data_IF_663884470847
#
_entry.id   IF_663884470847
#
_cell.length_a   1.000
_cell.length_b   1.000
_cell.length_c   1.000
_cell.angle_alpha   90.00
_cell.angle_beta   90.00
_cell.angle_gamma   90.00
#
_symmetry.space_group_name_H-M   'P 1'
#
loop_
_entity.id
_entity.type
_entity.pdbx_description
1 polymer ?
#
# COMPACT_ATOMS: atom_id res chain seq x y z
N UNK A 1 -10.24 -22.09 -38.17
CA UNK A 1 -11.61 -22.40 -37.21
C UNK A 1 -11.31 -23.58 -37.32
N UNK A 2 -11.14 -24.20 -36.01
CA UNK A 2 -10.93 -25.74 -35.52
C UNK A 2 -12.59 -26.60 -35.15
N UNK A 3 -13.14 -25.32 -35.61
CA UNK A 3 -14.75 -26.34 -34.95
C UNK A 3 -15.74 -26.46 -35.87
N UNK A 4 -15.30 -26.46 -37.55
CA UNK A 4 -16.45 -26.51 -38.76
C UNK A 4 -17.24 -25.70 -38.57
N UNK A 5 -17.78 -24.40 -37.55
CA UNK A 5 -19.02 -24.17 -37.69
C UNK A 5 -18.48 -22.69 -39.12
N UNK A 6 -20.02 -22.58 -39.69
CA UNK A 6 -20.12 -21.45 -40.74
C UNK A 6 -20.41 -20.41 -39.54
N UNK A 7 -19.95 -19.23 -40.25
CA UNK A 7 -19.67 -17.83 -39.87
C UNK A 7 -21.45 -17.60 -39.35
N UNK A 8 -22.27 -17.83 -39.73
CA UNK A 8 -23.55 -17.44 -39.83
C UNK A 8 -24.34 -18.57 -38.20
N UNK A 9 -23.57 -19.62 -38.39
CA UNK A 9 -24.01 -20.38 -37.21
C UNK A 9 -23.32 -20.00 -35.89
N UNK A 10 -21.73 -19.05 -36.13
CA UNK A 10 -20.73 -18.61 -34.87
C UNK A 10 -21.66 -17.46 -34.53
N UNK A 11 -22.24 -16.42 -35.33
CA UNK A 11 -22.78 -15.41 -35.54
C UNK A 11 -24.29 -15.70 -34.32
N UNK A 12 -25.29 -16.33 -34.28
CA UNK A 12 -25.71 -16.77 -33.97
C UNK A 12 -25.62 -17.60 -32.16
N UNK A 13 -24.68 -17.67 -32.39
CA UNK A 13 -24.15 -18.62 -30.78
C UNK A 13 -23.44 -17.79 -29.98
N UNK A 14 -22.83 -16.36 -30.52
CA UNK A 14 -22.30 -15.27 -30.18
C UNK A 14 -22.89 -14.19 -29.65
N UNK A 15 -24.08 -13.73 -30.18
CA UNK A 15 -25.00 -12.91 -30.26
C UNK A 15 -23.94 -11.37 -31.09
N UNK A 16 -23.67 -12.18 -32.16
CA UNK A 16 -23.19 -11.09 -32.76
C UNK A 16 -23.45 -10.65 -34.52
N UNK A 17 -22.81 -9.69 -35.29
CA UNK A 17 -23.59 -10.05 -36.69
C UNK A 17 -22.67 -11.18 -37.48
N UNK A 18 -23.01 -11.52 -38.58
CA UNK A 18 -21.79 -12.40 -39.79
C UNK A 18 -20.62 -11.20 -40.45
N UNK A 19 -21.01 -10.20 -39.83
CA UNK A 19 -20.18 -8.90 -40.65
C UNK A 19 -19.10 -8.97 -39.87
N UNK A 20 -19.48 -8.43 -38.28
CA UNK A 20 -18.32 -8.55 -37.57
C UNK A 20 -17.41 -9.82 -37.41
N UNK A 21 -17.91 -10.90 -37.40
CA UNK A 21 -17.00 -11.61 -37.47
C UNK A 21 -16.37 -12.02 -38.45
N UNK A 22 -16.83 -12.16 -39.62
CA UNK A 22 -15.64 -12.14 -41.08
C UNK A 22 -14.95 -11.00 -40.85
N UNK A 23 -15.14 -9.66 -40.61
CA UNK A 23 -14.07 -8.73 -40.01
C UNK A 23 -13.32 -8.83 -39.30
N UNK A 24 -13.12 -9.79 -38.17
CA UNK A 24 -12.32 -10.17 -36.86
C UNK A 24 -11.00 -11.13 -37.65
N UNK A 25 -11.96 -11.94 -38.72
CA UNK A 25 -11.58 -13.28 -39.37
C UNK A 25 -10.76 -12.87 -40.41
N UNK A 26 -11.07 -11.38 -41.09
CA UNK A 26 -10.23 -11.20 -42.16
C UNK A 26 -8.79 -9.95 -41.82
N UNK A 27 -9.32 -9.83 -40.57
CA UNK A 27 -8.13 -8.90 -39.78
C UNK A 27 -6.96 -10.12 -39.47
N UNK A 28 -6.75 -11.23 -39.82
CA UNK A 28 -5.46 -12.14 -39.48
C UNK A 28 -5.76 -12.91 -37.92
N UNK A 29 -6.79 -12.03 -37.53
CA UNK A 29 -6.71 -12.61 -35.41
C UNK A 29 -6.24 -11.06 -34.85
N UNK A 30 -6.22 -10.07 -35.49
CA UNK A 30 -5.73 -8.83 -35.01
C UNK A 30 -6.55 -8.11 -33.83
N UNK A 31 -6.97 -9.25 -33.27
CA UNK A 31 -8.14 -8.63 -32.16
C UNK A 31 -7.98 -7.64 -31.39
N UNK A 32 -6.64 -6.35 -31.79
CA UNK A 32 -6.59 -5.51 -31.07
C UNK A 32 -7.33 -4.54 -31.19
N UNK A 33 -8.12 -4.62 -32.72
CA UNK A 33 -8.62 -3.33 -33.32
C UNK A 33 -10.09 -3.72 -33.34
N UNK A 34 -10.60 -4.66 -32.45
CA UNK A 34 -12.18 -5.00 -32.38
C UNK A 34 -12.59 -4.92 -31.11
N UNK A 35 -13.62 -4.44 -30.78
CA UNK A 35 -14.44 -3.99 -29.24
C UNK A 35 -14.25 -5.45 -28.34
N UNK A 36 -13.52 -5.17 -27.67
CA UNK A 36 -14.33 -5.96 -26.47
C UNK A 36 -14.81 -6.82 -25.76
N UNK A 37 -16.08 -6.36 -26.28
CA UNK A 37 -17.56 -7.16 -25.93
C UNK A 37 -17.69 -7.78 -26.67
N UNK A 38 -17.37 -7.53 -28.04
CA UNK A 38 -17.70 -8.46 -29.03
C UNK A 38 -16.77 -9.23 -29.53
N UNK A 39 -15.25 -9.45 -28.88
CA UNK A 39 -14.41 -10.52 -28.89
C UNK A 39 -15.06 -11.48 -27.03
N UNK A 40 -15.33 -11.32 -26.17
CA UNK A 40 -15.74 -11.46 -25.33
C UNK A 40 -17.29 -12.62 -25.96
N UNK A 41 -18.15 -11.60 -26.55
CA UNK A 41 -19.48 -12.75 -26.91
C UNK A 41 -18.59 -13.62 -28.06
N UNK A 42 -17.33 -13.69 -29.00
CA UNK A 42 -17.25 -14.68 -29.44
C UNK A 42 -16.23 -15.64 -28.71
N UNK A 43 -15.80 -15.20 -27.83
CA UNK A 43 -15.55 -16.09 -26.89
C UNK A 43 -16.29 -17.45 -26.78
N UNK A 44 -17.21 -16.72 -26.08
CA UNK A 44 -18.47 -17.19 -25.35
C UNK A 44 -19.01 -18.71 -26.64
N UNK A 45 -18.95 -17.96 -27.87
CA UNK A 45 -19.76 -18.75 -29.08
C UNK A 45 -19.23 -19.75 -29.41
N UNK A 46 -17.61 -19.32 -29.22
CA UNK A 46 -16.40 -20.77 -29.82
C UNK A 46 -16.33 -21.45 -28.68
N UNK A 47 -16.75 -21.45 -27.18
CA UNK A 47 -16.96 -22.27 -26.22
C UNK A 47 -15.17 -22.22 -25.60
N UNK A 48 -14.94 -20.79 -26.07
CA UNK A 48 -12.94 -20.55 -25.57
C UNK A 48 -12.96 -19.40 -24.40
N UNK A 49 -12.01 -19.04 -24.17
CA UNK A 49 -11.63 -18.34 -23.23
C UNK A 49 -10.99 -17.20 -23.90
N UNK A 50 -11.11 -15.81 -23.32
CA UNK A 50 -10.66 -14.69 -23.76
C UNK A 50 -8.81 -14.38 -23.37
N UNK A 51 -8.41 -15.39 -22.81
CA UNK A 51 -7.14 -15.91 -22.35
C UNK A 51 -6.68 -16.54 -23.65
N UNK A 52 -7.30 -17.84 -24.08
CA UNK A 52 -6.90 -18.29 -25.34
C UNK A 52 -6.84 -17.36 -26.69
N UNK A 53 -7.85 -17.13 -26.57
CA UNK A 53 -7.80 -15.54 -27.68
C UNK A 53 -6.74 -14.35 -27.95
N UNK A 54 -6.57 -14.15 -26.86
CA UNK A 54 -5.51 -12.94 -26.21
C UNK A 54 -3.89 -13.56 -25.86
N UNK A 55 -3.88 -15.10 -25.79
CA UNK A 55 -2.68 -15.08 -25.12
C UNK A 55 -2.07 -15.09 -24.01
N UNK A 56 -3.09 -14.35 -23.42
CA UNK A 56 -3.32 -13.79 -21.87
C UNK A 56 -2.22 -14.19 -20.73
N UNK A 57 -1.96 -15.94 -20.62
CA UNK A 57 -0.97 -16.73 -20.00
C UNK A 57 -0.05 -15.50 -19.83
N UNK A 58 1.07 -15.39 -20.62
CA UNK A 58 2.55 -14.86 -20.59
C UNK A 58 1.73 -13.51 -20.49
N UNK A 59 1.21 -12.82 -20.18
CA UNK A 59 1.06 -11.35 -19.66
C UNK A 59 1.61 -11.17 -18.46
N UNK A 60 2.42 -10.40 -18.07
CA UNK A 60 2.71 -10.00 -16.42
C UNK A 60 1.62 -9.54 -15.84
N UNK A 61 1.58 -9.20 -14.07
CA UNK A 61 0.89 -8.95 -13.61
C UNK A 61 1.87 -7.86 -12.48
N UNK A 62 2.93 -7.14 -12.91
CA UNK A 62 4.11 -6.67 -11.79
C UNK A 62 3.21 -4.84 -11.63
N UNK A 63 2.69 -4.69 -12.28
CA UNK A 63 2.29 -3.11 -12.01
C UNK A 63 0.50 -2.90 -12.28
N UNK A 64 -0.35 -2.03 -12.18
CA UNK A 64 -1.35 -1.42 -11.65
C UNK A 64 -1.42 -1.46 -13.67
N UNK A 65 -0.91 -0.69 -14.16
CA UNK A 65 -1.27 -1.06 -15.76
C UNK A 65 -1.33 -2.30 -16.05
N UNK A 66 -0.58 -2.94 -16.23
CA UNK A 66 -0.80 -4.32 -16.50
C UNK A 66 -1.92 -5.34 -15.99
N UNK A 67 -2.16 -5.27 -14.81
CA UNK A 67 -3.75 -5.91 -14.20
C UNK A 67 -4.25 -5.48 -14.56
N UNK A 68 -4.95 -3.95 -14.90
CA UNK A 68 -5.75 -3.69 -15.70
C UNK A 68 -5.91 -3.67 -16.92
N UNK A 69 -4.74 -3.58 -17.70
CA UNK A 69 -5.22 -4.44 -19.21
C UNK A 69 -5.75 -5.98 -19.41
N UNK A 70 -4.55 -6.28 -18.50
CA UNK A 70 -4.92 -7.91 -18.66
C UNK A 70 -6.66 -8.24 -17.91
N UNK A 71 -7.07 -8.02 -17.08
CA UNK A 71 -8.47 -8.25 -16.60
C UNK A 71 -8.93 -7.39 -17.24
N UNK A 72 -9.44 -6.23 -17.44
CA UNK A 72 -10.12 -5.77 -18.51
C UNK A 72 -10.05 -6.20 -19.81
N UNK A 73 -8.86 -7.01 -20.31
CA UNK A 73 -9.30 -7.50 -21.40
C UNK A 73 -10.17 -8.96 -21.64
N UNK A 74 -9.61 -9.85 -20.60
CA UNK A 74 -10.18 -11.08 -19.95
C UNK A 74 -11.73 -10.49 -19.76
N UNK A 75 -12.27 -9.76 -19.23
CA UNK A 75 -13.82 -9.31 -17.91
C UNK A 75 -14.31 -8.19 -19.60
N UNK A 76 -13.95 -7.94 -20.23
CA UNK A 76 -14.46 -7.23 -21.34
C UNK A 76 -14.88 -6.12 -21.47
N UNK A 77 -14.33 -5.14 -20.17
CA UNK A 77 -14.50 -4.31 -19.13
C UNK A 77 -13.67 -2.59 -19.48
N UNK A 78 -14.53 -1.64 -20.56
CA UNK A 78 -13.68 -0.66 -21.07
C UNK A 78 -13.57 0.35 -19.90
N UNK A 79 -12.41 1.23 -20.30
CA UNK A 79 -12.59 2.79 -19.43
C UNK A 79 -13.93 2.74 -19.19
N UNK A 80 -14.68 2.90 -20.47
CA UNK A 80 -16.02 4.19 -20.05
C UNK A 80 -16.93 3.09 -18.73
N UNK A 81 -16.78 1.87 -19.68
CA UNK A 81 -17.40 1.08 -18.44
C UNK A 81 -16.92 0.64 -17.08
N UNK A 82 -15.43 1.52 -17.09
CA UNK A 82 -15.12 1.25 -15.40
C UNK A 82 -15.83 2.61 -14.71
N UNK A 83 -15.44 3.75 -16.12
CA UNK A 83 -16.22 5.25 -15.33
C UNK A 83 -17.70 5.04 -14.36
N UNK A 84 -18.33 4.18 -15.18
CA UNK A 84 -19.82 3.86 -14.58
C UNK A 84 -19.77 3.11 -13.47
N UNK A 85 -19.06 2.16 -13.87
CA UNK A 85 -19.45 0.71 -12.69
C UNK A 85 -18.37 1.52 -11.43
N UNK A 86 -17.41 2.51 -11.08
CA UNK A 86 -16.49 3.14 -10.30
C UNK A 86 -17.25 3.97 -9.35
N UNK A 87 -17.71 4.42 -10.27
CA UNK A 87 -17.93 6.25 -10.06
C UNK A 87 -17.12 7.17 -9.94
N UNK A 88 -15.69 6.44 -10.84
CA UNK A 88 -14.09 7.39 -10.36
C UNK A 88 -13.79 8.42 -11.99
N UNK A 89 -13.18 9.30 -11.43
CA UNK A 89 -13.42 10.22 -12.82
C UNK A 89 -12.38 9.25 -14.16
N UNK A 90 -12.71 9.49 -15.59
CA UNK A 90 -11.54 9.14 -16.47
C UNK A 90 -10.19 9.61 -15.82
N UNK A 91 -9.96 10.41 -16.45
CA UNK A 91 -8.50 10.60 -15.73
C UNK A 91 -7.84 10.34 -14.92
N UNK A 92 -8.26 10.27 -14.34
CA UNK A 92 -7.97 9.21 -12.99
C UNK A 92 -8.01 7.61 -13.49
N UNK A 93 -8.42 6.85 -13.94
CA UNK A 93 -8.54 5.77 -14.53
C UNK A 93 -7.60 5.44 -15.16
N UNK A 94 -7.68 6.02 -16.22
CA UNK A 94 -5.99 6.84 -17.30
C UNK A 94 -4.76 6.77 -16.41
N UNK A 95 -5.20 7.66 -15.23
CA UNK A 95 -3.57 7.83 -14.72
C UNK A 95 -2.99 6.34 -14.43
N UNK A 96 -4.36 5.54 -13.91
CA UNK A 96 -3.59 4.19 -13.35
C UNK A 96 -2.91 3.84 -14.61
N UNK A 97 -4.11 3.49 -15.88
CA UNK A 97 -3.58 2.49 -16.79
C UNK A 97 -2.40 2.95 -17.38
N UNK A 98 -2.02 4.51 -17.36
CA UNK A 98 -0.41 4.83 -17.72
C UNK A 98 0.63 4.64 -17.04
N UNK A 99 0.19 4.16 -15.88
CA UNK A 99 1.56 4.41 -14.76
C UNK A 99 1.95 5.71 -14.57
N UNK A 100 0.68 6.65 -14.52
CA UNK A 100 1.36 8.01 -13.82
C UNK A 100 0.97 8.32 -13.20
N UNK A 101 0.09 7.44 -12.38
CA UNK A 101 -0.49 7.56 -10.84
C UNK A 101 0.18 6.50 -10.57
N UNK A 102 1.31 5.87 -9.37
CA UNK A 102 1.95 4.85 -9.23
C UNK A 102 0.79 4.12 -7.90
N UNK A 103 0.17 5.21 -7.59
CA UNK A 103 -0.70 4.40 -6.12
C UNK A 103 -2.33 4.78 -6.27
N UNK A 104 -3.08 3.67 -6.32
CA UNK A 104 -4.81 4.08 -6.28
C UNK A 104 -4.93 3.62 -4.75
N UNK A 105 -4.98 4.55 -4.37
CA UNK A 105 -5.91 4.34 -2.74
C UNK A 105 -6.77 3.34 -3.04
N UNK A 106 -7.03 2.92 -1.89
CA UNK A 106 -7.71 1.31 -1.50
C UNK A 106 -9.38 1.82 -2.07
N UNK A 107 -9.36 3.16 -1.85
CA UNK A 107 -10.97 3.40 -2.01
C UNK A 107 -11.10 3.11 -3.42
N UNK A 108 -10.24 3.45 -4.41
CA UNK A 108 -10.64 3.40 -5.93
C UNK A 108 -10.17 1.88 -6.45
N UNK A 109 -8.56 1.30 -5.91
CA UNK A 109 -8.19 0.08 -6.67
C UNK A 109 -9.04 -0.99 -5.74
N UNK A 110 -10.02 -0.89 -4.97
CA UNK A 110 -10.78 -2.16 -4.55
C UNK A 110 -12.21 -1.83 -5.47
N UNK A 111 -12.55 -0.60 -5.81
CA UNK A 111 -13.67 -0.35 -6.88
C UNK A 111 -13.71 -1.04 -8.27
N UNK A 112 -12.06 -0.60 -8.46
CA UNK A 112 -11.09 -0.87 -10.01
C UNK A 112 -11.57 -2.69 -9.80
N UNK A 113 -11.03 -3.20 -9.02
CA UNK A 113 -10.58 -4.50 -9.04
C UNK A 113 -12.10 -5.32 -8.80
N UNK A 114 -13.05 -5.09 -8.30
CA UNK A 114 -13.98 -5.39 -8.46
C UNK A 114 -15.20 -5.39 -9.62
N UNK A 115 -14.98 -4.10 -10.51
CA UNK A 115 -15.22 -3.55 -11.45
C UNK A 115 -14.73 -4.57 -12.66
N UNK A 116 -13.15 -4.92 -12.68
CA UNK A 116 -12.58 -5.83 -13.63
C UNK A 116 -12.56 -6.59 -13.12
N UNK A 117 -13.33 -7.72 -11.95
CA UNK A 117 -13.44 -9.18 -11.60
C UNK A 117 -11.67 -9.50 -11.17
N UNK A 118 -10.92 -8.74 -10.65
CA UNK A 118 -9.31 -8.89 -10.20
C UNK A 118 -9.66 -9.30 -8.75
N UNK A 119 -8.94 -10.92 -8.63
CA UNK A 119 -9.34 -11.04 -6.89
C UNK A 119 -8.08 -10.45 -6.03
N UNK A 120 -8.12 -9.79 -5.70
CA UNK A 120 -7.18 -8.59 -5.02
C UNK A 120 -6.54 -9.37 -4.09
N UNK A 121 -6.71 -10.89 -3.41
CA UNK A 121 -5.66 -11.57 -2.82
C UNK A 121 -4.39 -11.44 -3.34
N UNK A 122 -4.05 -11.62 -4.47
CA UNK A 122 -3.20 -11.47 -5.27
C UNK A 122 -2.20 -10.56 -4.76
N UNK A 123 -2.57 -9.18 -4.85
CA UNK A 123 -1.72 -7.70 -4.27
C UNK A 123 -1.47 -8.18 -2.57
N UNK A 124 -2.81 -8.57 -2.03
CA UNK A 124 -2.64 -8.73 -0.44
C UNK A 124 -1.39 -9.78 0.15
N UNK A 125 -1.02 -10.68 -1.16
CA UNK A 125 0.08 -11.75 -0.73
C UNK A 125 1.31 -11.11 -0.89
N UNK A 126 0.99 -10.40 -2.42
CA UNK A 126 2.30 -9.04 -2.75
C UNK A 126 2.94 -8.08 -1.55
N UNK A 127 1.54 -7.43 -0.97
CA UNK A 127 1.78 -6.47 0.07
C UNK A 127 2.34 -7.33 1.23
N UNK A 128 1.98 -8.65 1.87
CA UNK A 128 2.73 -9.12 2.95
C UNK A 128 4.10 -9.64 2.46
N UNK A 129 4.18 -9.77 1.64
CA UNK A 129 5.85 -9.93 1.21
C UNK A 129 6.71 -9.00 0.77
N UNK A 130 6.29 -7.52 1.08
CA UNK A 130 6.42 -6.21 0.70
C UNK A 130 8.38 -6.64 2.16
N UNK A 131 9.34 -6.20 2.05
CA UNK A 131 9.82 -5.70 2.86
C UNK A 131 9.80 -5.38 3.57
N UNK A 132 10.42 -5.43 5.15
CA UNK A 132 10.68 -4.59 6.16
C UNK A 132 11.57 -4.15 7.19
N UNK A 133 12.77 -3.95 6.44
CA UNK A 133 14.30 -3.99 7.33
C UNK A 133 14.08 -2.66 7.74
N UNK A 134 13.49 -1.86 7.17
CA UNK A 134 14.03 -0.31 7.30
C UNK A 134 12.59 0.57 7.71
N UNK A 135 12.83 1.57 7.89
CA UNK A 135 11.06 2.03 8.66
C UNK A 135 10.86 2.89 7.29
N UNK A 136 11.56 3.07 6.61
CA UNK A 136 10.99 3.22 5.05
C UNK A 136 9.95 2.47 4.63
N UNK A 137 10.27 1.27 4.87
CA UNK A 137 10.13 -0.19 4.33
C UNK A 137 8.82 0.20 4.96
N UNK A 138 9.08 -0.07 6.34
CA UNK A 138 7.99 -0.73 7.50
C UNK A 138 6.49 0.47 7.07
N UNK A 139 6.83 1.55 7.25
CA UNK A 139 5.93 2.61 6.77
C UNK A 139 4.80 2.41 5.83
N UNK A 140 6.01 2.31 4.30
CA UNK A 140 5.04 1.90 2.76
C UNK A 140 3.76 0.69 3.39
N UNK A 141 5.06 -0.17 3.67
CA UNK A 141 4.37 -1.50 3.91
C UNK A 141 2.54 -1.45 4.36
N UNK A 142 2.73 -0.82 5.43
CA UNK A 142 1.76 -1.02 6.69
C UNK A 142 0.29 0.32 5.89
N UNK A 143 1.17 1.34 5.33
CA UNK A 143 0.31 2.14 4.40
C UNK A 143 -0.23 1.55 2.63
N UNK A 144 0.31 0.71 2.49
CA UNK A 144 -0.29 -0.71 1.34
C UNK A 144 -1.35 -1.25 2.14
N UNK A 145 -1.12 -1.90 3.18
CA UNK A 145 -2.03 -2.87 3.87
C UNK A 145 -3.32 -2.64 3.95
N UNK A 146 -3.59 -1.09 4.23
CA UNK A 146 -4.81 -0.21 4.49
C UNK A 146 -5.07 0.72 3.12
N UNK A 147 -4.17 0.50 2.31
CA UNK A 147 -4.21 0.99 1.05
C UNK A 147 -4.14 2.47 1.30
N UNK A 148 -3.70 3.41 1.93
CA UNK A 148 -3.90 4.56 1.65
C UNK A 148 -2.87 5.27 0.71
N UNK A 149 -2.77 6.20 0.05
CA UNK A 149 -2.40 7.33 -0.69
C UNK A 149 -1.59 7.79 0.91
N UNK A 150 -0.27 8.77 -0.20
CA UNK A 150 0.49 9.79 0.72
C UNK A 150 0.12 10.50 1.33
N UNK A 151 -0.76 11.60 0.44
CA UNK A 151 -1.82 12.10 0.91
C UNK A 151 -2.74 12.07 1.62
N UNK A 152 -3.70 10.65 1.83
CA UNK A 152 -4.56 10.47 2.47
C UNK A 152 -3.85 10.43 4.20
N UNK A 153 -2.62 9.59 3.90
CA UNK A 153 -1.31 9.66 5.42
C UNK A 153 -0.89 10.76 5.90
N UNK A 154 -0.70 11.72 4.91
CA UNK A 154 -0.12 13.43 5.28
C UNK A 154 -1.32 13.78 6.00
N UNK A 155 -3.15 14.22 5.54
CA UNK A 155 -4.28 14.64 5.65
C UNK A 155 -4.30 13.90 7.55
N UNK A 156 -4.31 12.57 7.63
CA UNK A 156 -4.72 11.85 9.08
C UNK A 156 -3.57 11.86 9.98
N UNK A 157 -2.32 11.99 9.73
CA UNK A 157 -1.13 12.38 10.20
C UNK A 157 -1.21 14.07 10.66
N UNK A 158 -1.49 15.06 9.92
CA UNK A 158 -1.57 16.38 9.75
C UNK A 158 0.06 16.67 9.21
N UNK A 159 0.28 15.79 8.61
CA UNK A 159 2.05 15.96 8.03
C UNK A 159 1.62 16.93 6.42
N UNK A 160 3.00 16.91 5.79
CA UNK A 160 3.31 17.31 4.23
C UNK A 160 3.37 15.84 3.59
N UNK A 161 2.84 15.81 2.65
CA UNK A 161 3.03 14.84 1.61
C UNK A 161 4.59 14.46 1.14
N UNK A 162 5.23 15.20 1.37
CA UNK A 162 6.88 15.59 1.31
C UNK A 162 7.63 14.83 2.81
N UNK A 163 7.14 14.77 3.60
CA UNK A 163 7.33 14.43 4.80
C UNK A 163 7.19 12.74 4.82
N UNK A 164 6.14 12.58 4.43
CA UNK A 164 6.11 10.94 4.37
C UNK A 164 6.61 10.22 2.87
N UNK A 165 6.75 10.65 1.61
CA UNK A 165 7.19 10.42 0.69
C UNK A 165 8.65 10.47 1.28
N UNK A 166 9.36 11.77 2.04
CA UNK A 166 10.72 11.27 2.42
C UNK A 166 11.16 10.66 3.29
N UNK A 167 10.21 9.97 4.18
CA UNK A 167 10.72 8.82 5.00
C UNK A 167 10.51 7.58 3.98
N UNK A 168 9.20 7.14 3.67
CA UNK A 168 9.69 5.94 2.96
C UNK A 168 10.69 5.72 2.15
N UNK A 169 11.24 6.49 1.21
CA UNK A 169 12.28 6.62 0.21
C UNK A 169 13.81 7.16 1.20
N UNK A 170 13.55 6.75 2.68
CA UNK A 170 14.62 6.95 3.51
C UNK A 170 15.38 8.60 3.01
N UNK A 171 15.02 9.62 2.64
CA UNK A 171 15.77 10.42 2.55
C UNK A 171 16.43 10.89 4.26
N UNK A 172 17.12 11.42 4.03
CA UNK A 172 17.74 11.88 5.13
C UNK A 172 18.11 10.87 6.15
N UNK A 173 19.03 11.50 7.55
CA UNK A 173 19.31 10.51 8.58
C UNK A 173 18.33 10.29 9.30
N UNK A 174 17.58 8.73 9.62
CA UNK A 174 16.96 8.56 9.87
C UNK A 174 16.80 8.21 11.56
N UNK A 175 17.57 8.67 12.49
CA UNK A 175 18.30 9.40 13.40
C UNK A 175 17.67 10.83 13.70
N UNK A 176 17.84 11.58 12.65
CA UNK A 176 16.94 13.00 12.55
C UNK A 176 15.80 13.17 12.51
N UNK A 177 14.90 11.58 12.10
CA UNK A 177 13.19 12.06 12.20
C UNK A 177 12.74 12.48 13.01
N UNK A 178 11.95 13.15 13.59
CA UNK A 178 11.29 13.44 14.47
C UNK A 178 10.02 12.58 15.18
N UNK A 179 10.35 12.36 16.21
CA UNK A 179 9.73 11.12 17.14
C UNK A 179 8.47 11.13 17.35
N UNK A 180 8.13 12.83 16.95
CA UNK A 180 6.75 13.33 17.02
C UNK A 180 5.99 13.18 15.57
N UNK A 181 6.47 13.35 14.49
CA UNK A 181 6.15 12.95 13.34
C UNK A 181 5.76 11.53 13.20
N UNK A 182 6.55 10.58 13.62
CA UNK A 182 6.85 9.06 13.75
C UNK A 182 5.50 8.67 14.03
N UNK A 183 5.13 9.22 15.46
CA UNK A 183 4.22 8.83 16.39
C UNK A 183 2.76 9.23 15.56
N UNK A 184 2.43 10.65 15.10
CA UNK A 184 1.88 10.98 13.97
C UNK A 184 1.21 9.87 13.10
N UNK A 185 2.01 9.21 12.26
CA UNK A 185 2.29 8.24 11.48
C UNK A 185 1.42 6.92 12.22
N UNK A 186 2.19 6.35 13.00
CA UNK A 186 1.76 5.44 13.84
C UNK A 186 0.13 5.36 14.43
N UNK A 187 -0.25 6.68 14.45
CA UNK A 187 -1.92 6.60 14.62
C UNK A 187 -2.57 6.80 13.55
N UNK A 188 -1.81 7.24 12.48
CA UNK A 188 -2.56 7.58 11.17
C UNK A 188 -2.54 6.21 10.37
N UNK A 189 -1.71 4.72 10.53
CA UNK A 189 -1.03 3.84 9.98
C UNK A 189 -1.57 2.89 10.92
N UNK A 190 -2.52 3.45 11.71
CA UNK A 190 -2.86 2.40 12.95
C UNK A 190 -1.93 1.22 13.34
N UNK A 191 -0.85 1.26 14.01
CA UNK A 191 0.48 0.82 14.56
C UNK A 191 0.87 1.43 15.27
N UNK A 192 2.05 0.46 15.67
CA UNK A 192 2.72 1.19 17.30
C UNK A 192 4.14 1.16 16.76
N UNK A 193 4.35 2.60 17.98
CA UNK A 193 5.95 3.19 17.56
C UNK A 193 7.05 1.63 17.73
N UNK A 194 6.32 0.77 18.13
CA UNK A 194 7.33 -0.51 18.55
C UNK A 194 7.24 -1.29 17.43
N UNK A 195 6.87 -1.20 16.08
CA UNK A 195 6.50 -2.26 14.78
C UNK A 195 7.75 -0.98 14.09
N UNK A 196 7.07 0.55 14.21
CA UNK A 196 7.47 0.51 13.58
C UNK A 196 9.72 1.24 13.63
N UNK A 197 9.75 1.19 14.72
CA UNK A 197 11.24 1.28 15.47
C UNK A 197 12.11 -0.13 15.38
N UNK A 198 11.31 -1.21 15.51
CA UNK A 198 11.76 -2.29 15.78
C UNK A 198 11.83 -2.49 17.30
N UNK A 199 11.29 -1.56 18.44
CA UNK A 199 11.99 -1.79 19.45
C UNK A 199 12.14 -2.80 20.56
N UNK A 200 11.43 -4.04 19.71
CA UNK A 200 11.57 -5.45 20.49
C UNK A 200 13.06 -5.46 21.21
N UNK A 201 13.73 -5.35 19.94
CA UNK A 201 15.16 -5.65 20.41
C UNK A 201 16.65 -4.41 20.58
N UNK A 202 15.96 -3.83 21.68
CA UNK A 202 16.33 -2.63 21.81
C UNK A 202 16.75 -3.06 23.42
N UNK A 203 17.76 -2.34 23.63
CA UNK A 203 18.37 -2.91 25.07
C UNK A 203 18.02 -2.48 26.30
N UNK A 204 17.78 -2.89 27.12
CA UNK A 204 17.00 -2.02 28.55
C UNK A 204 18.08 -2.07 29.85
N UNK A 205 19.49 -2.72 29.95
CA UNK A 205 20.68 -2.78 30.74
C UNK A 205 20.73 -1.47 31.10
N UNK A 206 20.30 -0.40 30.95
CA UNK A 206 21.04 0.85 31.77
C UNK A 206 19.56 1.70 31.94
N UNK A 207 19.52 2.58 32.54
CA UNK A 207 18.58 3.82 32.95
C UNK A 207 18.68 4.91 31.35
N UNK A 208 19.59 4.70 30.94
CA UNK A 208 19.77 5.50 29.39
C UNK A 208 18.99 4.43 28.27
N UNK A 209 18.87 3.50 28.13
CA UNK A 209 18.63 2.86 27.22
C UNK A 209 17.25 2.80 27.46
N UNK A 210 16.99 2.15 28.70
CA UNK A 210 15.19 2.42 29.06
C UNK A 210 14.64 3.80 28.84
N UNK A 211 15.01 4.75 29.08
CA UNK A 211 14.87 6.10 28.63
C UNK A 211 14.65 6.53 27.58
N UNK A 212 15.37 5.93 26.20
CA UNK A 212 15.51 6.03 25.04
C UNK A 212 14.73 5.11 24.75
N UNK A 213 13.94 3.92 24.57
CA UNK A 213 13.40 2.95 24.75
C UNK A 213 12.32 3.45 24.60
N UNK A 214 11.42 4.11 25.59
CA UNK A 214 10.38 4.22 26.41
C UNK A 214 10.13 5.23 26.00
N UNK A 215 11.11 6.59 25.42
CA UNK A 215 10.27 7.41 25.00
C UNK A 215 10.29 7.72 23.23
N UNK A 216 10.64 6.90 22.60
CA UNK A 216 10.12 6.18 21.26
C UNK A 216 8.75 5.71 21.58
N UNK A 217 8.56 4.78 22.15
CA UNK A 217 7.44 3.94 22.31
C UNK A 217 6.02 4.73 22.96
N UNK A 218 6.18 5.91 24.06
CA UNK A 218 5.48 6.77 24.45
C UNK A 218 4.97 7.88 23.54
N UNK A 219 6.13 8.46 22.20
CA UNK A 219 5.99 9.55 21.13
C UNK A 219 6.93 10.76 22.04
N UNK A 220 7.05 10.47 23.22
CA UNK A 220 7.05 12.19 24.09
C UNK A 220 8.64 12.56 23.83
N UNK A 221 8.69 13.83 23.30
CA UNK A 221 9.93 14.64 23.13
C UNK A 221 11.02 14.58 24.22
N UNK A 222 12.35 15.19 24.06
CA UNK A 222 12.98 15.54 25.25
C UNK A 222 12.43 16.68 26.02
N UNK A 223 12.04 17.12 25.04
CA UNK A 223 11.43 19.20 26.14
C UNK A 223 10.06 18.82 26.79
N UNK A 224 9.08 17.55 26.39
CA UNK A 224 8.07 16.88 27.11
C UNK A 224 8.31 16.47 28.05
N UNK A 225 9.27 15.78 27.83
CA UNK A 225 9.81 14.35 29.09
C UNK A 225 10.30 16.09 30.27
N UNK A 226 10.97 16.68 29.89
CA UNK A 226 11.79 18.13 30.64
C UNK A 226 10.30 18.48 31.59
N UNK A 227 9.13 18.66 31.06
CA UNK A 227 8.10 19.49 31.61
C UNK A 227 7.24 18.29 32.24
N UNK A 228 7.15 17.22 32.00
CA UNK A 228 6.11 16.52 32.67
C UNK A 228 7.16 15.67 33.52
N UNK A 229 8.12 15.81 34.23
CA UNK A 229 9.05 15.39 35.60
C UNK A 229 9.94 16.57 35.64
N UNK A 230 9.68 17.82 35.31
CA UNK A 230 10.48 18.93 36.29
C UNK A 230 12.00 18.89 36.32
N UNK A 231 12.42 17.91 35.47
CA UNK A 231 14.15 17.87 35.54
C UNK A 231 14.82 18.48 34.34
N UNK A 232 16.01 19.09 34.65
CA UNK A 232 16.63 19.97 33.77
C UNK A 232 17.13 19.16 32.59
N UNK A 233 16.40 19.90 31.23
CA UNK A 233 17.30 19.43 29.93
C UNK A 233 18.92 18.80 30.27
N UNK A 234 19.78 19.28 30.74
CA UNK A 234 21.10 19.18 31.17
C UNK A 234 20.92 17.64 31.81
N UNK A 235 20.56 17.57 32.97
CA UNK A 235 20.17 16.77 33.99
C UNK A 235 19.97 15.25 32.99
N UNK A 236 18.84 15.94 32.26
CA UNK A 236 18.21 14.64 31.32
C UNK A 236 19.30 14.06 30.44
N UNK A 237 19.85 14.85 29.76
CA UNK A 237 20.81 14.67 28.63
C UNK A 237 21.93 14.06 29.38
N UNK A 238 22.80 13.80 30.69
CA UNK A 238 23.40 13.44 31.09
C UNK A 238 22.56 12.15 31.77
N UNK A 239 21.62 11.75 32.01
CA UNK A 239 20.81 10.50 31.89
C UNK A 239 20.82 9.67 30.61
N UNK A 240 20.85 10.08 29.51
CA UNK A 240 20.58 9.38 28.59
C UNK A 240 21.86 9.40 27.61
N UNK A 241 23.12 9.66 28.17
CA UNK A 241 24.22 9.15 27.83
C UNK A 241 25.09 8.70 28.46
N UNK A 242 24.27 8.24 29.93
CA UNK A 242 25.26 7.53 30.87
C UNK A 242 25.98 7.99 31.69
N UNK A 243 25.95 9.12 31.50
CA UNK A 243 26.99 10.35 31.69
C UNK A 243 26.95 10.12 33.81
N UNK A 244 25.69 10.08 33.83
CA UNK A 244 25.02 10.54 35.39
C UNK A 244 23.83 9.10 35.32
N UNK A 245 23.80 8.83 36.54
CA UNK A 245 22.70 7.53 36.78
C UNK A 245 21.55 8.58 37.14
N UNK A 246 20.31 8.47 37.68
CA UNK A 246 19.27 9.33 38.12
C UNK A 246 19.17 8.24 39.22
N UNK A 247 19.06 9.80 40.35
CA UNK A 247 18.39 9.16 41.27
C UNK A 247 16.81 8.52 41.54
N UNK A 248 17.14 8.03 43.00
CA UNK A 248 15.61 6.92 42.65
C UNK A 248 14.50 7.32 42.79
N UNK A 249 14.09 8.98 43.38
CA UNK A 249 13.46 10.19 42.88
C UNK A 249 13.08 10.14 41.20
N UNK A 250 14.11 11.09 40.87
CA UNK A 250 14.77 11.20 39.88
C UNK A 250 14.22 10.45 38.86
N UNK A 251 14.48 9.30 38.98
CA UNK A 251 13.64 7.68 38.19
C UNK A 251 12.41 7.51 38.16
N UNK A 252 11.79 7.65 39.18
CA UNK A 252 10.63 7.36 39.39
C UNK A 252 9.48 8.07 38.90
N UNK A 253 9.88 9.59 38.38
CA UNK A 253 9.61 10.34 37.72
C UNK A 253 9.30 10.37 36.33
N UNK A 254 10.64 10.25 36.42
CA UNK A 254 10.61 9.73 34.27
C UNK A 254 10.21 8.08 34.03
N UNK A 255 10.04 7.14 35.14
CA UNK A 255 9.60 5.85 34.95
C UNK A 255 7.67 5.91 34.25
N UNK A 256 7.17 6.89 35.45
CA UNK A 256 6.17 7.41 35.11
C UNK A 256 5.91 8.34 34.33
N UNK A 257 6.22 9.22 33.65
CA UNK A 257 5.95 9.97 32.77
C UNK A 257 6.15 9.39 31.14
N UNK A 258 7.07 8.20 31.48
CA UNK A 258 7.04 7.20 30.55
C UNK A 258 5.94 5.93 29.75
N UNK A 259 5.60 5.92 31.06
CA UNK A 259 4.68 4.68 31.55
C UNK A 259 5.12 3.60 31.21
N UNK A 260 6.82 3.62 32.08
CA UNK A 260 7.58 2.10 32.19
C UNK A 260 7.09 1.79 33.85
N UNK A 261 6.40 0.54 33.67
CA UNK A 261 6.16 -0.42 34.70
C UNK A 261 7.34 -1.56 34.84
N UNK A 262 8.04 -1.08 36.07
CA UNK A 262 9.45 -2.32 35.59
C UNK A 262 8.55 -3.64 35.87
N UNK A 263 8.87 -4.45 35.41
CA UNK A 263 8.67 -5.49 35.74
C UNK A 263 9.18 -6.45 36.40
N UNK A 264 8.82 -6.99 37.85
CA UNK A 264 9.86 -7.39 38.71
C UNK A 264 10.53 -8.46 38.66
N UNK A 265 11.03 -8.85 37.37
CA UNK A 265 11.25 -10.34 37.37
C UNK A 265 13.02 -9.94 36.71
N UNK A 266 13.68 -8.79 37.24
CA UNK A 266 15.10 -9.03 36.93
C UNK A 266 15.84 -9.07 38.00
N UNK A 267 15.85 -10.36 38.65
CA UNK A 267 16.54 -10.92 39.63
C UNK A 267 18.44 -10.16 39.61
#
# INVERSE_FOLDING_TARGET
MQLGLSIKELAELSDLFPSTISRIEKEKGDVSRTDLTSILKLSKGLNTTMEYLYQTSDWTENTIPEIMEKYQTLNGVRVCDLVKLTGIHKDTILGYRNGSVKDPGKKYWDKICEAIGYDNKKVKEKIRGLPEDTLGQRVYKKRMELGLTITEVAELSGLRDSTISGIEKEKGDINKKSISSLFRISKALNTTMEYLYQTQDWPENTAADIIKKYQVLSGIRTCELVKLTGIPLSTLSGYKSSKKSPSKDNWNKICTALGYEKNSNLK
#
